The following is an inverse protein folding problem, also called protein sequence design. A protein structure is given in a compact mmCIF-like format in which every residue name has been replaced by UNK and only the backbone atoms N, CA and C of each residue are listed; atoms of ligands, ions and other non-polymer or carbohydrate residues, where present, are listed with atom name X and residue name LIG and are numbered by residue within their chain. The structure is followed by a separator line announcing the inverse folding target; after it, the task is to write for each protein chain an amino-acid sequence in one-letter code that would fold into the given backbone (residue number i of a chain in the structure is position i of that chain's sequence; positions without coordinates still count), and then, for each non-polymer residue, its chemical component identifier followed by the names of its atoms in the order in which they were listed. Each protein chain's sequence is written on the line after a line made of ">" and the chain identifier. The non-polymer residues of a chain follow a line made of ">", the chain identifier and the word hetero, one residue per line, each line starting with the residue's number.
data_IF_239882401150
#
_entry.id   IF_239882401150
#
_cell.length_a   1.000
_cell.length_b   1.000
_cell.length_c   1.000
_cell.angle_alpha   90.00
_cell.angle_beta   90.00
_cell.angle_gamma   90.00
#
_symmetry.space_group_name_H-M   'P 1'
#
loop_
_entity.id
_entity.type
_entity.pdbx_description
1 polymer ?
#
# COMPACT_ATOMS: atom_id res chain seq x y z
N UNK A 1 -54.70 -20.79 -13.99
CA UNK A 1 -53.65 -21.69 -14.23
C UNK A 1 -51.88 -21.27 -14.74
N UNK A 2 -51.30 -21.17 -14.27
CA UNK A 2 -49.66 -20.47 -14.02
C UNK A 2 -49.40 -21.77 -14.14
N UNK A 3 -48.12 -21.81 -15.67
CA UNK A 3 -47.70 -23.02 -16.01
C UNK A 3 -46.38 -22.95 -15.00
N UNK A 4 -45.68 -23.32 -14.31
CA UNK A 4 -44.47 -23.61 -13.99
C UNK A 4 -43.06 -24.22 -14.36
N UNK A 5 -42.38 -23.46 -14.93
CA UNK A 5 -41.15 -23.87 -15.90
C UNK A 5 -40.24 -24.51 -15.05
N UNK A 6 -39.44 -26.30 -15.13
CA UNK A 6 -38.75 -26.46 -14.40
C UNK A 6 -37.31 -25.94 -14.96
N UNK A 7 -36.87 -25.46 -13.48
CA UNK A 7 -34.95 -25.15 -13.50
C UNK A 7 -33.79 -25.80 -14.26
N UNK A 8 -33.23 -25.03 -15.05
CA UNK A 8 -32.41 -25.63 -16.23
C UNK A 8 -31.14 -25.53 -14.71
N UNK A 9 -30.90 -26.32 -13.96
CA UNK A 9 -29.58 -26.11 -13.05
C UNK A 9 -28.77 -27.24 -13.27
N UNK A 10 -28.99 -28.44 -14.50
CA UNK A 10 -28.00 -29.56 -14.31
C UNK A 10 -26.92 -28.85 -15.67
N UNK A 11 -27.24 -27.95 -15.83
CA UNK A 11 -26.28 -27.88 -17.38
C UNK A 11 -25.38 -26.76 -17.23
N UNK A 12 -25.31 -26.16 -16.29
CA UNK A 12 -24.37 -25.03 -15.82
C UNK A 12 -22.79 -25.88 -15.13
N UNK A 13 -23.45 -26.99 -14.66
CA UNK A 13 -22.43 -28.07 -13.63
C UNK A 13 -21.28 -28.92 -15.13
N UNK A 14 -22.49 -29.63 -15.83
CA UNK A 14 -22.00 -30.34 -17.21
C UNK A 14 -21.03 -29.47 -17.40
N UNK A 15 -21.37 -27.99 -17.96
CA UNK A 15 -20.61 -27.57 -18.82
C UNK A 15 -18.90 -27.03 -18.41
N UNK A 16 -19.50 -26.49 -16.75
CA UNK A 16 -18.23 -26.24 -15.93
C UNK A 16 -17.41 -27.87 -15.66
N UNK A 17 -18.13 -29.17 -15.94
CA UNK A 17 -17.01 -30.09 -15.67
C UNK A 17 -16.30 -30.11 -17.02
N UNK A 18 -17.23 -30.48 -18.10
CA UNK A 18 -16.82 -30.82 -19.30
C UNK A 18 -15.33 -29.79 -19.71
N UNK A 19 -15.55 -28.27 -19.42
CA UNK A 19 -14.46 -27.52 -19.51
C UNK A 19 -13.64 -27.54 -18.70
N UNK A 20 -13.39 -28.08 -17.21
CA UNK A 20 -12.31 -28.42 -17.07
C UNK A 20 -11.43 -29.72 -16.50
N UNK A 21 -12.15 -30.86 -17.48
CA UNK A 21 -11.80 -32.32 -18.37
C UNK A 21 -11.05 -32.20 -19.40
N UNK A 22 -11.36 -30.81 -20.17
CA UNK A 22 -11.14 -30.36 -21.55
C UNK A 22 -9.54 -30.18 -21.10
N UNK A 23 -9.12 -28.76 -20.14
CA UNK A 23 -8.46 -27.96 -19.87
C UNK A 23 -7.22 -28.88 -18.43
N UNK A 24 -7.76 -30.11 -18.02
CA UNK A 24 -7.20 -31.66 -17.84
C UNK A 24 -6.03 -32.13 -18.74
N UNK A 25 -6.98 -32.81 -19.60
CA UNK A 25 -6.39 -33.51 -21.07
C UNK A 25 -5.60 -32.85 -21.87
N UNK A 26 -5.40 -31.40 -22.18
CA UNK A 26 -4.62 -30.56 -22.55
C UNK A 26 -3.41 -29.95 -21.80
N UNK A 27 -3.04 -30.48 -20.92
CA UNK A 27 -1.90 -29.89 -19.87
C UNK A 27 -2.34 -28.06 -19.30
N UNK A 28 -3.95 -27.69 -19.60
CA UNK A 28 -4.62 -25.96 -19.43
C UNK A 28 -4.10 -26.25 -18.25
N UNK A 29 -4.62 -27.09 -17.30
CA UNK A 29 -4.59 -26.95 -15.72
C UNK A 29 -3.42 -26.54 -15.14
N UNK A 30 -2.40 -27.11 -15.98
CA UNK A 30 -0.97 -26.63 -15.07
C UNK A 30 -0.20 -25.29 -15.70
N UNK A 31 -0.84 -25.14 -16.80
CA UNK A 31 -0.36 -23.80 -17.72
C UNK A 31 -1.10 -22.67 -16.44
N UNK A 32 -2.18 -22.82 -16.41
CA UNK A 32 -2.91 -22.03 -15.68
C UNK A 32 -2.25 -22.21 -14.03
N UNK A 33 -2.16 -22.88 -13.61
CA UNK A 33 -1.09 -22.83 -12.18
C UNK A 33 -0.14 -22.18 -12.46
N UNK A 34 0.62 -22.17 -13.53
CA UNK A 34 2.00 -21.67 -13.45
C UNK A 34 1.45 -20.40 -14.01
N UNK A 35 0.76 -20.12 -14.91
CA UNK A 35 0.44 -18.87 -14.88
C UNK A 35 0.04 -17.97 -14.00
N UNK A 36 -0.94 -18.47 -12.58
CA UNK A 36 -1.20 -18.24 -11.64
C UNK A 36 -0.20 -17.79 -10.54
N UNK A 37 0.52 -18.59 -10.77
CA UNK A 37 1.91 -18.80 -10.04
C UNK A 37 2.57 -17.22 -10.30
N UNK A 38 3.31 -17.50 -11.22
CA UNK A 38 3.82 -16.17 -11.85
C UNK A 38 3.35 -14.92 -11.58
N UNK A 39 1.65 -14.90 -11.87
CA UNK A 39 0.88 -13.31 -11.30
C UNK A 39 1.00 -13.13 -10.04
N UNK A 40 1.07 -14.25 -8.96
CA UNK A 40 0.99 -14.20 -7.48
C UNK A 40 2.62 -13.71 -7.15
N UNK A 41 3.62 -14.34 -7.69
CA UNK A 41 4.85 -14.04 -7.50
C UNK A 41 5.04 -12.44 -8.16
N UNK A 42 4.91 -12.13 -9.43
CA UNK A 42 4.78 -10.50 -10.02
C UNK A 42 3.74 -9.56 -9.44
N UNK A 43 3.09 -9.54 -8.76
CA UNK A 43 1.95 -8.76 -7.76
C UNK A 43 2.25 -8.98 -6.38
N UNK A 44 3.24 -9.69 -5.86
CA UNK A 44 3.94 -9.94 -4.16
C UNK A 44 4.96 -8.69 -4.89
N UNK A 45 6.20 -8.82 -6.24
CA UNK A 45 7.10 -8.40 -6.33
C UNK A 45 6.29 -6.61 -6.47
N UNK A 46 5.66 -6.38 -7.34
CA UNK A 46 4.55 -4.78 -7.98
C UNK A 46 3.41 -5.35 -7.34
N UNK A 47 3.45 -4.20 -6.38
CA UNK A 47 2.11 -4.29 -5.94
C UNK A 47 0.72 -3.57 -6.73
N UNK A 48 -0.32 -3.56 -6.83
CA UNK A 48 -0.89 -2.56 -7.18
C UNK A 48 -0.92 -1.20 -6.50
N UNK A 49 -0.88 -0.40 -7.47
CA UNK A 49 -1.01 1.35 -7.34
C UNK A 49 -2.37 1.69 -6.16
N UNK A 50 -2.01 2.28 -5.35
CA UNK A 50 -2.84 2.90 -4.94
C UNK A 50 -3.90 3.94 -5.35
N UNK A 51 -5.01 3.66 -5.55
CA UNK A 51 -5.55 4.60 -6.51
C UNK A 51 -5.98 6.11 -5.89
N UNK A 52 -5.65 6.81 -7.18
CA UNK A 52 -6.07 8.47 -6.38
C UNK A 52 -4.66 9.16 -6.33
N UNK A 53 -3.76 8.60 -5.85
CA UNK A 53 -2.89 9.10 -5.61
C UNK A 53 -2.25 10.53 -6.53
N UNK A 54 -1.63 11.48 -5.93
CA UNK A 54 -1.24 11.99 -7.43
C UNK A 54 0.06 12.95 -6.94
N UNK A 55 0.93 14.05 -7.54
CA UNK A 55 2.34 14.60 -6.97
C UNK A 55 1.95 15.64 -6.24
N UNK A 56 2.03 16.22 -5.06
CA UNK A 56 2.06 17.37 -4.64
C UNK A 56 2.11 18.26 -5.19
N UNK A 57 1.52 19.52 -4.99
CA UNK A 57 1.90 20.70 -6.41
C UNK A 57 1.82 22.06 -5.09
N UNK A 58 1.39 21.93 -3.95
CA UNK A 58 1.21 22.64 -3.05
C UNK A 58 1.43 22.22 -1.53
N UNK A 59 2.24 22.95 -0.82
CA UNK A 59 2.48 22.36 0.58
C UNK A 59 1.19 22.28 1.19
N UNK A 60 0.87 21.52 1.88
CA UNK A 60 -0.23 21.18 3.35
C UNK A 60 0.01 20.18 4.36
N UNK A 61 -0.38 20.55 5.85
CA UNK A 61 0.11 19.99 7.01
C UNK A 61 -1.19 20.09 7.68
N UNK A 62 -1.62 19.28 8.29
CA UNK A 62 -2.38 19.13 9.56
C UNK A 62 -2.11 18.01 10.23
N UNK A 63 -3.18 18.72 11.37
CA UNK A 63 -2.64 17.42 12.88
C UNK A 63 -4.03 16.24 12.64
N UNK A 64 -3.72 14.90 12.76
CA UNK A 64 -4.53 14.10 12.91
C UNK A 64 -4.19 12.83 14.51
N UNK A 65 -5.94 13.28 14.95
CA UNK A 65 -6.01 12.83 16.61
C UNK A 65 -5.77 11.17 16.17
N UNK A 66 -4.99 10.11 16.51
CA UNK A 66 -5.01 8.61 16.58
C UNK A 66 -5.93 8.05 17.58
N UNK A 67 -6.25 9.00 18.52
CA UNK A 67 -7.60 8.20 19.23
C UNK A 67 -8.37 7.36 18.75
N UNK A 68 -8.32 5.81 19.44
CA UNK A 68 -9.52 4.99 18.86
C UNK A 68 -10.70 5.13 19.74
N UNK A 69 -11.90 4.43 20.16
CA UNK A 69 -12.93 3.82 20.60
C UNK A 69 -12.60 2.44 20.34
N UNK A 70 -11.96 1.60 22.01
CA UNK A 70 -11.87 0.49 22.21
C UNK A 70 -13.63 -0.29 21.73
N UNK A 71 -13.47 -1.41 20.77
CA UNK A 71 -14.67 -2.20 20.73
C UNK A 71 -14.53 -3.40 21.42
N UNK A 72 -13.55 -3.73 22.06
CA UNK A 72 -13.26 -4.55 23.68
C UNK A 72 -12.92 -4.28 24.55
N UNK A 73 -12.31 -5.12 25.82
CA UNK A 73 -11.47 -4.70 26.50
C UNK A 73 -10.76 -5.06 26.55
N UNK A 74 -9.19 -3.84 26.10
CA UNK A 74 -7.75 -4.10 25.72
C UNK A 74 -7.05 -4.53 27.03
N UNK A 75 -6.68 -5.77 27.27
CA UNK A 75 -5.48 -6.07 27.84
C UNK A 75 -4.38 -6.19 28.08
N UNK A 76 -3.07 -6.44 29.09
CA UNK A 76 -2.10 -6.18 28.78
C UNK A 76 -1.48 -8.14 28.69
N UNK A 77 -0.18 -8.15 28.08
CA UNK A 77 0.49 -9.28 27.87
C UNK A 77 0.77 -9.98 29.68
N UNK A 78 0.08 -9.67 31.08
CA UNK A 78 0.15 -9.97 31.74
C UNK A 78 -1.86 -10.50 32.40
N UNK A 79 -2.91 -10.01 31.52
CA UNK A 79 -4.27 -10.31 31.36
C UNK A 79 -4.42 -8.77 32.33
N UNK A 80 -3.87 -7.71 32.42
CA UNK A 80 -4.21 -6.75 33.23
C UNK A 80 -5.96 -5.72 32.41
N UNK A 81 -6.67 -5.70 32.78
CA UNK A 81 -7.31 -4.46 32.06
C UNK A 81 -6.34 -3.19 31.42
N UNK A 82 -5.91 -2.19 30.23
CA UNK A 82 -5.42 -1.58 30.37
C UNK A 82 -6.74 -0.47 29.74
N UNK A 83 -7.93 -0.99 28.97
CA UNK A 83 -8.94 -0.32 28.85
C UNK A 83 -10.05 -1.22 28.71
N UNK A 84 -11.09 -0.64 29.32
CA UNK A 84 -12.39 -0.87 29.21
C UNK A 84 -13.25 -0.81 27.77
N UNK A 85 -13.79 -1.52 27.20
CA UNK A 85 -14.93 -1.40 26.04
C UNK A 85 -15.82 -0.28 26.02
N UNK A 86 -15.26 0.89 24.80
CA UNK A 86 -16.19 1.90 24.93
C UNK A 86 -15.33 3.17 25.11
N UNK A 87 -13.73 3.07 25.72
CA UNK A 87 -12.95 3.45 26.50
C UNK A 87 -12.09 4.50 25.03
N UNK A 88 -12.50 5.80 24.77
CA UNK A 88 -11.25 6.53 24.22
C UNK A 88 -9.68 6.91 24.56
N UNK A 89 -9.33 5.77 23.86
CA UNK A 89 -7.57 5.57 23.94
C UNK A 89 -6.43 5.83 23.16
N UNK A 90 -5.69 6.85 23.37
CA UNK A 90 -4.53 7.42 21.81
C UNK A 90 -3.65 6.94 22.16
N UNK A 91 -3.30 5.59 21.36
CA UNK A 91 -1.97 4.79 20.91
C UNK A 91 -0.77 5.32 20.91
N UNK A 92 -0.59 6.60 20.88
CA UNK A 92 0.60 7.43 21.35
C UNK A 92 0.57 7.52 22.62
N UNK A 93 -0.03 7.40 23.60
CA UNK A 93 0.11 7.26 25.30
C UNK A 93 0.68 6.01 25.69
N UNK A 94 0.90 4.93 25.05
CA UNK A 94 1.40 3.78 25.50
C UNK A 94 2.57 3.68 24.60
N UNK A 95 3.07 3.67 22.59
CA UNK A 95 3.72 3.55 22.07
C UNK A 95 3.68 4.93 21.13
N UNK A 96 5.05 5.78 21.51
CA UNK A 96 5.15 6.29 20.55
C UNK A 96 5.68 6.05 19.12
N UNK A 97 5.53 7.01 18.52
CA UNK A 97 6.39 7.09 17.27
C UNK A 97 7.29 7.45 17.03
N UNK A 98 8.65 6.31 17.57
CA UNK A 98 10.17 6.76 17.09
C UNK A 98 10.64 7.26 15.54
N UNK A 99 9.65 6.40 14.63
CA UNK A 99 10.47 6.85 13.58
C UNK A 99 9.40 7.15 12.46
N UNK A 100 9.78 8.55 11.46
CA UNK A 100 8.56 8.82 10.71
C UNK A 100 8.43 7.99 9.60
N UNK A 101 6.55 8.03 9.10
CA UNK A 101 6.19 7.31 8.29
C UNK A 101 6.66 8.17 6.73
N UNK A 102 7.11 7.56 5.59
CA UNK A 102 7.45 8.77 4.65
C UNK A 102 6.62 7.94 3.16
N UNK A 103 5.63 8.71 2.87
CA UNK A 103 5.14 8.29 1.86
C UNK A 103 5.47 8.72 0.66
N UNK A 104 5.44 7.72 -0.51
CA UNK A 104 6.19 8.27 -1.90
C UNK A 104 5.39 7.63 -2.75
N UNK A 105 5.59 8.16 -4.39
CA UNK A 105 5.50 7.29 -5.47
C UNK A 105 6.54 6.87 -5.67
N UNK A 106 6.70 5.43 -5.79
CA UNK A 106 8.05 4.62 -5.94
C UNK A 106 8.14 4.34 -7.64
N UNK A 107 7.54 4.34 -8.16
CA UNK A 107 7.65 4.85 -9.34
C UNK A 107 8.81 6.56 -9.75
N UNK A 108 8.49 7.39 -9.20
CA UNK A 108 9.03 8.39 -9.30
C UNK A 108 10.62 8.88 -8.88
N UNK A 109 11.13 8.58 -9.43
CA UNK A 109 12.98 8.25 -9.15
C UNK A 109 12.95 9.63 -8.31
N UNK A 110 12.59 11.00 -8.50
CA UNK A 110 13.06 11.84 -7.50
C UNK A 110 12.31 12.07 -6.14
N UNK A 111 11.01 11.55 -5.89
CA UNK A 111 10.56 11.15 -4.44
C UNK A 111 11.35 10.04 -3.85
N UNK A 112 11.93 8.76 -4.59
CA UNK A 112 12.97 7.68 -4.41
C UNK A 112 14.06 8.16 -3.46
N UNK A 113 14.58 8.86 -4.66
CA UNK A 113 15.75 9.60 -4.46
C UNK A 113 16.18 10.93 -3.06
N UNK A 114 14.68 11.58 -3.01
CA UNK A 114 14.87 12.57 -1.90
C UNK A 114 14.51 12.10 -0.70
N UNK A 115 13.68 11.15 -0.52
CA UNK A 115 13.23 10.04 0.47
C UNK A 115 14.53 9.54 1.16
N UNK A 116 15.60 8.48 0.15
CA UNK A 116 16.35 7.83 0.74
C UNK A 116 17.48 8.82 0.93
N UNK A 117 17.62 10.15 0.52
CA UNK A 117 19.14 11.30 0.68
C UNK A 117 17.99 11.65 2.22
N UNK A 118 16.97 12.10 2.55
CA UNK A 118 16.81 12.70 3.81
C UNK A 118 16.80 12.13 4.88
N UNK A 119 16.10 10.90 4.43
CA UNK A 119 15.85 10.08 5.80
C UNK A 119 16.30 8.67 5.87
N UNK A 120 17.10 8.22 7.32
CA UNK A 120 18.03 7.34 7.62
C UNK A 120 16.91 6.38 8.04
N UNK A 121 17.25 5.19 7.72
CA UNK A 121 16.60 3.50 8.26
C UNK A 121 16.18 3.83 9.86
N UNK A 122 17.20 3.96 10.80
CA UNK A 122 16.32 4.39 12.11
C UNK A 122 15.47 5.81 11.79
N UNK A 123 15.40 6.56 11.18
CA UNK A 123 14.77 7.61 11.40
C UNK A 123 13.58 7.48 10.68
N UNK A 124 13.24 6.89 9.40
CA UNK A 124 12.06 6.97 8.69
C UNK A 124 11.70 5.51 8.23
N UNK A 125 10.78 4.76 8.04
CA UNK A 125 9.70 4.42 7.47
C UNK A 125 9.75 4.65 6.11
N UNK A 126 10.41 4.35 4.63
CA UNK A 126 9.39 4.95 3.46
C UNK A 126 8.67 3.54 3.09
N UNK A 127 7.35 4.34 2.26
CA UNK A 127 6.22 3.49 2.36
C UNK A 127 6.09 4.00 0.83
N UNK A 128 5.62 2.96 -0.19
CA UNK A 128 5.41 3.18 -1.53
C UNK A 128 3.60 2.96 -1.47
N UNK A 129 3.10 4.20 -2.19
CA UNK A 129 1.73 3.86 -2.86
C UNK A 129 1.95 3.37 -4.61
N UNK A 130 2.81 3.71 -4.83
CA UNK A 130 3.48 3.16 -6.11
C UNK A 130 4.39 2.35 -6.10
N UNK A 131 5.01 1.92 -6.99
CA UNK A 131 6.26 1.17 -8.07
C UNK A 131 6.48 -0.63 -7.14
N UNK A 132 7.79 -0.70 -6.95
CA UNK A 132 8.06 -2.01 -6.69
C UNK A 132 9.22 -1.66 -5.53
N UNK A 133 8.60 -1.82 -4.09
CA UNK A 133 9.38 -1.82 -2.75
C UNK A 133 10.68 -2.94 -2.94
N UNK A 134 10.19 -4.49 -3.00
CA UNK A 134 11.61 -5.22 -3.47
C UNK A 134 12.82 -4.76 -4.18
N UNK A 135 11.63 -4.29 -5.84
CA UNK A 135 13.02 -3.58 -6.36
C UNK A 135 14.21 -2.52 -5.92
N UNK A 136 13.56 -1.55 -5.19
CA UNK A 136 14.19 -0.68 -4.68
C UNK A 136 15.20 -0.97 -3.18
N UNK A 137 14.77 -2.30 -2.80
CA UNK A 137 15.90 -3.17 -1.13
C UNK A 137 16.79 -2.90 -1.93
N UNK A 138 17.21 -3.71 -2.94
CA UNK A 138 19.08 -4.06 -3.74
C UNK A 138 19.69 -2.29 -3.83
N UNK A 139 19.76 -1.68 -4.49
CA UNK A 139 20.42 -0.74 -5.02
C UNK A 139 20.99 0.08 -3.43
N UNK A 140 20.13 0.41 -2.49
CA UNK A 140 19.72 1.07 -1.51
C UNK A 140 20.18 0.31 0.15
N UNK A 141 19.87 -0.80 -0.26
CA UNK A 141 20.13 -2.06 1.30
C UNK A 141 19.58 -1.49 2.46
N UNK A 142 18.06 -0.94 2.44
CA UNK A 142 17.59 -1.00 3.25
C UNK A 142 15.77 -1.45 2.92
N UNK A 143 14.97 -1.74 4.03
CA UNK A 143 13.56 -1.85 3.91
C UNK A 143 12.58 -0.85 3.52
N UNK A 144 12.14 -0.71 2.55
CA UNK A 144 10.79 -0.15 2.27
C UNK A 144 9.65 -0.85 2.21
N UNK A 145 8.47 -0.50 2.39
CA UNK A 145 7.15 -1.00 2.97
C UNK A 145 6.16 -0.51 1.65
N UNK A 146 4.81 -0.98 1.46
CA UNK A 146 4.17 -0.61 0.75
C UNK A 146 2.87 -0.31 1.17
N UNK A 147 1.55 0.67 0.91
CA UNK A 147 0.95 0.98 1.82
C UNK A 147 -0.51 -0.13 0.92
N UNK A 148 -0.26 -1.02 1.24
CA UNK A 148 -1.45 -2.25 0.41
C UNK A 148 -2.69 -2.05 0.50
N UNK A 149 -3.55 -1.05 -0.52
CA UNK A 149 -5.10 -1.24 -0.60
C UNK A 149 -4.70 0.72 0.06
N UNK A 150 -4.00 1.59 0.17
CA UNK A 150 -4.34 2.93 0.20
C UNK A 150 -4.27 2.50 2.20
N UNK A 151 -4.36 1.94 3.14
CA UNK A 151 -4.98 1.64 4.68
C UNK A 151 -4.67 3.10 5.44
N UNK A 152 -3.22 3.10 4.92
CA UNK A 152 -2.41 4.03 5.67
C UNK A 152 -2.75 5.59 5.72
N UNK A 153 -2.99 6.01 3.88
CA UNK A 153 -3.27 7.04 3.04
C UNK A 153 -4.62 7.06 3.21
N UNK A 154 -5.40 6.39 3.61
CA UNK A 154 -7.09 6.03 3.77
C UNK A 154 -6.83 7.33 5.09
N UNK A 155 -6.62 6.28 5.71
CA UNK A 155 -6.51 7.02 7.53
C UNK A 155 -6.17 7.84 7.82
N UNK A 156 -5.19 8.04 7.04
CA UNK A 156 -4.25 9.62 7.49
C UNK A 156 -5.22 10.89 6.60
N UNK A 157 -5.92 10.61 5.74
CA UNK A 157 -6.33 11.24 4.67
C UNK A 157 -5.38 12.18 3.86
N UNK A 158 -4.81 11.66 3.29
CA UNK A 158 -3.40 11.91 2.27
C UNK A 158 -3.87 11.22 1.16
N UNK A 159 -3.66 12.52 -0.05
CA UNK A 159 -4.16 12.52 -1.30
C UNK A 159 -2.50 12.57 -2.52
N UNK A 160 -1.48 13.12 -1.86
CA UNK A 160 -0.67 13.68 -2.64
C UNK A 160 0.85 13.46 -1.83
N UNK A 161 1.61 12.53 -2.87
CA UNK A 161 3.23 12.24 -2.35
C UNK A 161 3.76 13.54 -3.19
N UNK A 162 5.32 13.40 -2.28
CA UNK A 162 5.72 12.85 -0.95
C UNK A 162 4.59 13.41 0.48
N UNK A 163 4.58 12.26 1.19
CA UNK A 163 4.06 12.72 2.53
C UNK A 163 5.00 12.33 3.50
N UNK A 164 4.75 12.98 4.47
CA UNK A 164 5.19 12.70 5.79
C UNK A 164 4.16 12.71 6.88
N UNK A 165 4.42 11.46 7.93
CA UNK A 165 3.35 11.36 9.15
C UNK A 165 4.67 11.17 10.33
N UNK A 166 4.66 12.15 10.99
CA UNK A 166 5.62 12.45 12.38
C UNK A 166 4.71 12.57 13.64
N UNK A 167 5.71 12.44 14.91
CA UNK A 167 4.75 12.48 15.93
C UNK A 167 4.72 14.46 16.52
N UNK A 168 3.33 14.69 17.00
CA UNK A 168 3.23 15.99 17.71
C UNK A 168 2.41 15.87 18.67
N UNK A 169 3.36 15.48 19.89
CA UNK A 169 2.70 15.25 21.58
C UNK A 169 1.73 14.54 21.11
N UNK A 170 0.57 14.52 21.28
CA UNK A 170 -0.76 13.38 21.63
C UNK A 170 -1.24 12.97 19.97
N UNK A 171 -0.41 14.08 18.61
CA UNK A 171 -0.88 13.77 17.98
C UNK A 171 -0.68 13.72 16.90
N UNK A 172 -0.60 13.29 15.41
CA UNK A 172 0.54 13.24 14.31
C UNK A 172 -0.06 14.05 13.40
N UNK A 173 1.23 14.88 13.38
CA UNK A 173 1.58 16.12 12.03
C UNK A 173 1.52 15.13 10.67
N UNK A 174 0.78 15.23 9.71
CA UNK A 174 0.97 14.79 8.21
C UNK A 174 1.17 16.05 7.52
N UNK A 175 2.32 15.69 6.57
CA UNK A 175 2.89 16.99 5.55
C UNK A 175 2.66 16.67 4.45
N UNK A 176 2.14 17.07 3.31
CA UNK A 176 2.43 16.67 1.83
C UNK A 176 3.24 18.32 1.34
N UNK A 177 4.04 18.07 0.38
CA UNK A 177 5.02 19.00 0.05
C UNK A 177 5.30 18.68 -1.44
N UNK A 178 5.18 19.96 -2.22
CA UNK A 178 6.04 19.53 -3.27
C UNK A 178 7.65 19.28 -3.47
N UNK A 179 7.62 19.10 -4.07
CA UNK A 179 9.69 18.28 -4.51
C UNK A 179 9.90 19.40 -5.84
N UNK A 180 10.84 20.27 -5.96
CA UNK A 180 11.28 20.53 -7.34
C UNK A 180 11.66 19.78 -8.54
N UNK A 181 11.05 20.12 -9.50
CA UNK A 181 10.95 18.91 -10.75
C UNK A 181 12.29 18.14 -10.84
N UNK A 182 12.45 16.52 -11.07
CA UNK A 182 13.70 16.20 -11.25
C UNK A 182 14.11 17.17 -12.81
N UNK A 183 15.54 17.47 -12.80
CA UNK A 183 15.76 18.29 -14.38
C UNK A 183 15.97 17.11 -14.86
N UNK A 184 15.50 17.52 -16.14
CA UNK A 184 14.62 16.97 -17.41
C UNK A 184 16.57 16.90 -18.31
N UNK A 185 16.59 15.88 -18.55
CA UNK A 185 17.98 15.53 -19.08
C UNK A 185 17.93 16.38 -20.38
N UNK A 186 19.08 16.86 -21.01
CA UNK A 186 19.14 17.91 -22.16
C UNK A 186 18.75 16.91 -23.21
N UNK A 187 17.72 17.02 -23.74
CA UNK A 187 17.10 16.28 -25.03
C UNK A 187 18.41 16.93 -26.27
N UNK A 188 19.36 15.91 -26.88
CA UNK A 188 20.28 16.90 -27.62
C UNK A 188 21.37 16.38 -27.61
N UNK A 189 21.81 15.35 -28.62
CA UNK A 189 23.03 15.02 -29.25
C UNK A 189 23.24 13.86 -30.67
N UNK A 190 22.13 14.29 -31.21
CA UNK A 190 22.21 13.64 -32.45
C UNK A 190 23.49 13.83 -33.48
N UNK A 191 24.45 13.27 -33.24
CA UNK A 191 25.36 13.95 -34.06
C UNK A 191 25.43 12.94 -35.97
N UNK A 192 24.66 14.04 -36.08
CA UNK A 192 25.07 13.83 -37.89
C UNK A 192 26.54 14.03 -38.07
N UNK A 193 27.25 13.26 -38.19
CA UNK A 193 28.98 13.45 -39.51
C UNK A 193 28.96 12.51 -39.99
#
# INVERSE_FOLDING_TARGET
>A
MGQTFPIIEADLLTTIETKLRTLEANGGIERLQREMQEQAVASVRRPKRVDGMTPAITKREWLFDPSIVTEDDIVDAKGNLIAARGTRVNPLDMVQLHQALVFIDGDNAAELAWAVKTWSDARAKIIFVSGSPFDAMKPWQRRFYFDQGGTLTGKFGIRHTPAVVSAAGANLKISEFPLPPAPVAPAGGGKIS
#
